data_IF_046308772799
#
_entry.id   IF_046308772799
#
_cell.length_a   1.000
_cell.length_b   1.000
_cell.length_c   1.000
_cell.angle_alpha   90.00
_cell.angle_beta   90.00
_cell.angle_gamma   90.00
#
_symmetry.space_group_name_H-M   'P 1'
#
loop_
_entity.id
_entity.type
_entity.pdbx_description
1 polymer ?
#
# COMPACT_ATOMS: atom_id res chain seq x y z
N UNK A 1 -20.51 12.79 15.25
CA UNK A 1 -20.17 12.22 14.31
C UNK A 1 -18.85 12.93 13.86
N UNK A 2 -17.87 12.03 13.55
CA UNK A 2 -16.95 12.68 12.62
C UNK A 2 -17.26 13.10 11.26
N UNK A 3 -17.07 14.57 11.05
CA UNK A 3 -17.04 14.94 10.03
C UNK A 3 -16.05 15.26 8.76
N UNK A 4 -16.21 14.62 7.52
CA UNK A 4 -15.02 14.75 6.74
C UNK A 4 -14.28 16.71 6.46
N UNK A 5 -13.39 16.56 7.17
CA UNK A 5 -12.19 17.79 7.16
C UNK A 5 -11.41 18.36 6.62
N UNK A 6 -11.31 19.41 6.92
CA UNK A 6 -10.18 19.85 5.47
C UNK A 6 -8.82 19.26 5.80
N UNK A 7 -8.49 18.57 7.10
CA UNK A 7 -7.27 17.53 7.01
C UNK A 7 -7.66 16.53 5.51
N UNK A 8 -8.71 15.83 6.51
CA UNK A 8 -8.82 14.98 5.76
C UNK A 8 -8.71 15.17 4.16
N UNK A 9 -9.12 16.50 3.58
CA UNK A 9 -8.88 16.61 2.03
C UNK A 9 -7.60 16.84 1.64
N UNK A 10 -6.80 18.09 3.02
CA UNK A 10 -5.24 17.67 2.17
C UNK A 10 -4.85 16.41 2.29
N UNK A 11 -4.72 15.25 3.45
CA UNK A 11 -4.15 13.84 3.13
C UNK A 11 -4.51 13.01 1.91
N UNK A 12 -5.91 12.77 1.88
CA UNK A 12 -6.15 12.71 0.31
C UNK A 12 -5.76 12.93 -0.63
N UNK A 13 -5.70 14.70 -0.87
CA UNK A 13 -4.90 15.08 -2.05
C UNK A 13 -3.32 14.55 -2.26
N UNK A 14 -2.54 14.96 -0.98
CA UNK A 14 -1.36 14.36 -1.03
C UNK A 14 -1.15 12.74 -1.41
N UNK A 15 -1.35 12.39 -0.62
CA UNK A 15 -1.28 10.50 -0.78
C UNK A 15 -1.96 10.23 -2.09
N UNK A 16 -2.97 10.67 -2.44
CA UNK A 16 -3.33 10.48 -4.13
C UNK A 16 -2.77 10.88 -4.76
N UNK A 17 -2.29 12.30 -4.97
CA UNK A 17 -0.70 12.59 -6.06
C UNK A 17 0.56 11.67 -5.86
N UNK A 18 0.80 11.12 -4.77
CA UNK A 18 2.30 10.23 -4.55
C UNK A 18 1.91 9.28 -5.30
N UNK A 19 0.63 8.29 -5.17
CA UNK A 19 -0.16 7.27 -5.85
C UNK A 19 0.14 7.59 -7.18
N UNK A 20 -0.95 8.34 -7.14
CA UNK A 20 -0.92 8.70 -8.95
C UNK A 20 0.38 8.61 -9.68
N UNK A 21 1.32 9.66 -9.55
CA UNK A 21 2.49 9.64 -10.21
C UNK A 21 3.66 8.51 -9.55
N UNK A 22 3.51 7.50 -8.47
CA UNK A 22 4.00 6.28 -8.54
C UNK A 22 3.58 5.41 -9.16
N UNK A 23 2.26 5.34 -9.62
CA UNK A 23 1.59 3.97 -10.04
C UNK A 23 1.93 4.27 -11.84
N UNK A 24 1.71 5.57 -12.41
CA UNK A 24 2.30 6.04 -13.93
C UNK A 24 3.63 5.56 -14.01
N UNK A 25 4.65 5.69 -13.28
CA UNK A 25 5.74 5.44 -13.17
C UNK A 25 6.14 3.81 -13.70
N UNK A 26 5.43 3.01 -12.56
CA UNK A 26 5.47 1.66 -12.48
C UNK A 26 5.06 0.84 -14.07
N UNK A 27 3.99 1.54 -14.41
CA UNK A 27 2.81 1.38 -15.46
C UNK A 27 4.03 1.71 -16.83
N UNK A 28 4.71 2.70 -17.01
CA UNK A 28 5.58 3.09 -17.82
C UNK A 28 6.95 2.00 -17.51
N UNK A 29 7.04 1.43 -16.79
CA UNK A 29 8.33 0.73 -16.25
C UNK A 29 8.02 -0.14 -17.16
N UNK A 30 6.57 -1.09 -16.89
CA UNK A 30 6.47 -2.14 -17.29
C UNK A 30 6.14 -2.59 -18.61
N UNK A 31 5.33 -1.67 -19.23
CA UNK A 31 4.67 -1.44 -20.16
C UNK A 31 4.83 0.10 -21.17
N UNK A 32 5.86 0.64 -21.36
CA UNK A 32 6.02 1.83 -22.15
C UNK A 32 5.27 1.68 -23.12
N UNK A 33 4.96 0.92 -24.09
CA UNK A 33 4.27 0.64 -25.38
C UNK A 33 2.99 1.46 -25.10
N UNK A 34 2.34 1.30 -23.81
CA UNK A 34 0.97 1.71 -23.29
C UNK A 34 1.07 2.93 -22.94
N UNK A 35 1.93 3.57 -22.23
CA UNK A 35 2.26 4.10 -21.05
C UNK A 35 3.25 5.23 -21.25
N UNK A 36 3.76 5.65 -22.28
CA UNK A 36 4.54 6.30 -22.93
C UNK A 36 3.96 7.85 -22.98
N UNK A 37 2.45 7.98 -23.37
CA UNK A 37 2.06 9.11 -23.38
C UNK A 37 1.86 10.11 -21.99
N UNK A 38 2.37 11.38 -21.66
CA UNK A 38 2.10 12.11 -20.68
C UNK A 38 1.05 12.19 -20.29
N UNK A 39 0.15 12.37 -21.41
CA UNK A 39 -1.53 12.28 -20.87
C UNK A 39 -1.81 10.85 -19.68
N UNK A 40 -1.33 10.11 -19.89
CA UNK A 40 -1.46 9.03 -18.81
C UNK A 40 -0.78 9.28 -17.08
N UNK A 41 0.38 10.37 -17.50
CA UNK A 41 0.96 11.37 -16.12
C UNK A 41 -0.49 11.63 -15.41
N UNK A 42 -1.01 13.00 -16.45
CA UNK A 42 -1.63 13.70 -16.07
C UNK A 42 -3.30 12.88 -15.77
N UNK A 43 -3.56 11.94 -16.22
CA UNK A 43 -5.12 11.27 -16.11
C UNK A 43 -4.73 10.49 -14.33
N UNK A 44 -3.42 9.95 -14.44
CA UNK A 44 -3.25 9.39 -12.86
C UNK A 44 -3.09 10.66 -11.80
N UNK A 45 -3.04 11.34 -12.35
CA UNK A 45 -2.28 12.59 -11.15
C UNK A 45 -3.52 13.32 -10.63
N UNK A 46 -5.08 12.96 -11.67
CA UNK A 46 -5.85 13.92 -11.49
C UNK A 46 -7.07 12.67 -10.72
N UNK A 47 -7.09 11.60 -11.03
CA UNK A 47 -8.05 10.39 -11.02
C UNK A 47 -8.01 10.09 -9.79
N UNK A 48 -6.56 9.75 -9.20
CA UNK A 48 -6.25 9.15 -7.80
C UNK A 48 -6.73 9.46 -7.02
N UNK A 49 -6.37 11.29 -6.75
CA UNK A 49 -7.01 11.97 -5.37
C UNK A 49 -8.73 12.65 -5.70
N UNK A 50 -9.19 11.96 -6.65
CA UNK A 50 -10.48 12.34 -6.49
C UNK A 50 -10.99 10.71 -6.15
N UNK A 51 -10.13 9.64 -6.46
CA UNK A 51 -10.42 8.32 -5.80
C UNK A 51 -10.27 8.59 -4.48
N UNK A 52 -9.49 9.11 -3.86
CA UNK A 52 -9.10 9.26 -2.74
C UNK A 52 -9.93 9.79 -1.66
N UNK A 53 -10.34 10.58 -2.24
CA UNK A 53 -11.73 12.03 -1.58
C UNK A 53 -12.95 11.13 -1.63
N UNK A 54 -13.11 10.61 -2.90
CA UNK A 54 -14.31 9.99 -2.86
C UNK A 54 -14.17 8.48 -1.68
N UNK A 55 -13.10 8.13 -1.85
CA UNK A 55 -13.32 6.79 -0.96
C UNK A 55 -13.12 7.22 0.87
N UNK A 56 -12.59 8.05 1.17
CA UNK A 56 -13.04 8.80 2.68
C UNK A 56 -14.42 9.39 2.67
N UNK A 57 -14.68 9.74 1.65
CA UNK A 57 -15.98 10.20 1.95
C UNK A 57 -17.45 9.54 1.67
N UNK A 58 -17.12 7.83 1.29
CA UNK A 58 -17.87 7.10 1.42
C UNK A 58 -17.46 6.39 2.67
N UNK A 59 -16.38 6.31 2.97
CA UNK A 59 -15.77 5.63 4.52
C UNK A 59 -16.95 6.49 5.66
N UNK A 60 -16.79 7.65 5.56
CA UNK A 60 -18.09 8.41 6.22
C UNK A 60 -19.46 8.60 6.11
N UNK A 61 -19.57 8.17 5.10
CA UNK A 61 -21.32 7.94 4.73
C UNK A 61 -20.97 6.29 4.95
N UNK A 62 -20.99 5.38 5.03
CA UNK A 62 -21.32 4.19 5.78
C UNK A 62 -20.75 4.24 7.24
N UNK A 63 -20.42 5.27 7.13
CA UNK A 63 -19.91 5.58 8.71
C UNK A 63 -21.09 5.82 9.82
N UNK A 64 -22.48 6.24 9.01
CA UNK A 64 -23.19 6.39 9.47
C UNK A 64 -24.15 5.11 9.85
N UNK A 65 -23.93 3.77 9.83
CA UNK A 65 -24.67 3.12 9.58
C UNK A 65 -23.70 2.29 10.44
N UNK A 66 -22.53 1.72 10.07
CA UNK A 66 -21.88 1.70 11.34
C UNK A 66 -20.20 2.08 11.46
N UNK A 67 -19.68 2.31 12.72
CA UNK A 67 -18.57 3.33 13.07
C UNK A 67 -17.65 2.93 12.65
N UNK A 68 -17.19 1.82 12.31
CA UNK A 68 -15.64 0.98 12.30
C UNK A 68 -15.66 1.87 10.46
N UNK A 69 -16.75 2.06 9.93
CA UNK A 69 -16.23 2.69 7.97
C UNK A 69 -15.76 3.86 8.50
N UNK A 70 -16.12 5.15 9.97
CA UNK A 70 -15.53 6.23 9.57
C UNK A 70 -13.91 6.28 9.51
N UNK A 71 -13.14 5.43 9.99
CA UNK A 71 -11.40 5.06 10.30
C UNK A 71 -11.33 4.35 8.36
N UNK A 72 -11.98 3.34 8.26
CA UNK A 72 -11.52 2.48 7.39
C UNK A 72 -11.40 3.17 5.94
N UNK A 73 -12.04 4.26 5.77
CA UNK A 73 -11.77 4.78 4.43
C UNK A 73 -10.32 5.68 4.47
N UNK A 74 -10.01 6.33 5.19
CA UNK A 74 -9.12 6.82 5.83
C UNK A 74 -7.51 5.35 5.62
N UNK A 75 -7.54 4.29 6.12
CA UNK A 75 -7.14 3.09 6.66
C UNK A 75 -6.78 2.58 4.79
N UNK A 76 -8.43 2.48 4.34
CA UNK A 76 -7.87 2.37 2.90
C UNK A 76 -7.22 2.90 1.73
N UNK A 77 -7.18 4.56 1.97
CA UNK A 77 -6.26 5.08 1.03
C UNK A 77 -5.03 5.11 1.93
N UNK A 78 -4.74 5.22 2.61
CA UNK A 78 -3.24 4.76 3.66
C UNK A 78 -2.60 3.48 2.77
N UNK A 79 -3.59 2.15 2.72
CA UNK A 79 -3.03 0.91 2.24
C UNK A 79 -2.65 1.13 1.05
N UNK A 80 -3.41 1.38 0.19
CA UNK A 80 -2.96 1.66 -0.84
C UNK A 80 -1.83 2.71 -1.61
N UNK A 81 -1.78 4.18 -0.80
CA UNK A 81 -0.79 5.04 -1.19
C UNK A 81 0.58 3.95 -0.46
N UNK A 82 0.72 3.14 0.44
CA UNK A 82 1.83 2.69 1.22
C UNK A 82 1.98 1.28 0.29
N UNK A 83 1.08 0.53 -0.62
CA UNK A 83 1.39 -0.49 -1.96
C UNK A 83 2.19 0.09 -2.76
N UNK A 84 1.46 1.75 -3.54
CA UNK A 84 2.03 2.44 -4.14
C UNK A 84 3.66 2.52 -3.94
N UNK A 85 4.39 3.18 -2.60
CA UNK A 85 5.10 3.07 -2.47
C UNK A 85 6.03 1.78 -2.67
N UNK A 86 6.28 0.77 -1.85
CA UNK A 86 6.37 -0.35 -1.91
C UNK A 86 6.36 -0.97 -3.42
N UNK A 87 6.12 -0.77 -4.31
CA UNK A 87 5.59 -1.32 -5.69
C UNK A 87 6.54 -0.55 -6.51
N UNK A 88 6.64 0.70 -6.02
CA UNK A 88 7.50 1.90 -6.71
C UNK A 88 9.30 1.96 -6.04
N UNK A 89 9.36 1.68 -5.33
CA UNK A 89 10.69 1.60 -4.73
C UNK A 89 11.04 0.02 -5.02
N UNK A 90 10.41 -0.90 -4.84
CA UNK A 90 10.84 -2.11 -5.92
C UNK A 90 11.24 -2.06 -7.11
N UNK A 91 10.32 -1.76 -7.76
CA UNK A 91 10.47 -1.65 -9.80
C UNK A 91 12.03 -0.53 -9.15
N UNK A 92 12.12 0.46 -9.02
CA UNK A 92 13.43 1.68 -8.51
C UNK A 92 14.65 0.38 -8.75
N UNK A 93 14.14 -0.22 -7.24
CA UNK A 93 15.86 -1.08 -7.43
C UNK A 93 15.95 -2.16 -8.04
N UNK A 94 14.95 -2.99 -8.73
CA UNK A 94 15.00 -3.31 -10.03
C UNK A 94 16.05 -2.74 -11.12
N UNK A 95 15.10 -1.68 -11.39
CA UNK A 95 15.26 -0.89 -12.67
C UNK A 95 17.37 -0.60 -12.26
N UNK A 96 17.74 -0.10 -11.22
CA UNK A 96 18.96 -0.34 -10.73
C UNK A 96 19.65 -1.32 -10.96
N UNK A 97 19.72 -2.23 -10.30
CA UNK A 97 20.07 -3.43 -10.22
C UNK A 97 20.59 -4.74 -11.18
N UNK A 98 19.10 -4.72 -11.66
CA UNK A 98 18.28 -5.44 -12.94
C UNK A 98 18.20 -7.15 -12.07
N UNK A 99 18.29 -7.07 -11.08
CA UNK A 99 18.35 -8.38 -10.10
C UNK A 99 16.31 -8.73 -10.14
N UNK A 100 15.80 -9.36 -11.15
CA UNK A 100 14.15 -9.65 -11.42
C UNK A 100 14.09 -11.14 -10.36
N UNK A 101 15.16 -11.72 -10.05
CA UNK A 101 14.55 -12.87 -9.26
C UNK A 101 16.14 -12.90 -8.30
N UNK A 102 15.76 -14.49 -7.53
CA UNK A 102 17.09 -14.71 -6.53
C UNK A 102 17.16 -14.26 -5.16
N UNK A 103 18.14 -14.13 -4.59
CA UNK A 103 18.85 -13.23 -3.71
C UNK A 103 18.70 -11.71 -3.38
N UNK A 104 19.30 -10.84 -4.76
CA UNK A 104 18.88 -9.77 -5.01
C UNK A 104 17.53 -9.42 -5.13
N UNK A 105 16.51 -9.91 -5.55
CA UNK A 105 15.07 -9.75 -5.48
C UNK A 105 14.78 -9.56 -4.07
N UNK A 106 14.74 -10.84 -3.03
CA UNK A 106 14.33 -10.60 -1.78
C UNK A 106 15.11 -10.10 -1.19
N UNK A 107 16.16 -9.19 -1.36
CA UNK A 107 16.80 -7.83 -0.63
C UNK A 107 16.26 -6.53 -1.12
N UNK A 108 15.73 -6.83 -2.26
CA UNK A 108 15.22 -5.23 -3.03
C UNK A 108 13.70 -5.32 -2.40
N UNK A 109 12.83 -6.23 -2.34
CA UNK A 109 11.55 -6.62 -2.00
C UNK A 109 11.57 -6.53 -0.31
N UNK A 110 12.66 -6.45 0.41
CA UNK A 110 12.71 -6.42 1.87
C UNK A 110 12.93 -4.88 2.60
N UNK A 111 14.13 -3.74 1.36
CA UNK A 111 14.04 -2.65 1.50
C UNK A 111 13.10 -2.25 0.77
N UNK A 112 12.22 -2.38 0.24
CA UNK A 112 10.94 -1.14 -0.59
C UNK A 112 9.69 -1.72 0.51
N UNK A 113 9.61 -2.60 1.63
CA UNK A 113 8.56 -2.92 2.03
C UNK A 113 8.71 -2.36 3.40
N UNK A 114 10.31 -1.96 3.68
CA UNK A 114 10.52 -1.26 5.00
C UNK A 114 10.28 0.06 4.91
N UNK A 115 10.54 0.81 3.54
CA UNK A 115 10.57 2.06 3.28
C UNK A 115 8.95 2.51 3.27
N UNK A 116 8.04 1.68 2.75
CA UNK A 116 6.89 1.52 2.81
C UNK A 116 5.89 1.47 4.54
N UNK A 117 6.73 0.80 5.19
CA UNK A 117 6.21 0.86 6.77
C UNK A 117 6.90 1.49 7.15
N UNK A 118 7.62 2.31 6.78
CA UNK A 118 7.76 4.04 7.54
C UNK A 118 6.99 4.93 7.30
N UNK A 119 6.26 4.72 5.68
CA UNK A 119 5.30 5.34 4.99
C UNK A 119 3.93 5.44 5.91
N UNK A 120 3.73 3.75 6.13
CA UNK A 120 2.61 3.68 7.09
C UNK A 120 2.72 4.39 8.12
N UNK A 121 3.48 3.91 8.67
CA UNK A 121 3.81 4.77 10.16
C UNK A 121 3.52 6.54 10.26
N UNK A 122 3.42 7.15 9.47
CA UNK A 122 3.77 8.50 9.31
C UNK A 122 2.24 8.75 8.71
N UNK A 123 1.65 8.42 7.93
CA UNK A 123 0.31 8.46 7.61
C UNK A 123 -1.06 8.21 8.30
N UNK A 124 -0.58 6.92 8.66
CA UNK A 124 -1.03 6.51 9.90
C UNK A 124 -1.44 7.56 11.58
N UNK A 125 -0.38 8.21 11.71
CA UNK A 125 0.21 8.71 13.06
C UNK A 125 -0.16 10.48 12.54
N UNK A 126 0.06 10.86 11.58
CA UNK A 126 -0.53 12.33 11.57
C UNK A 126 -1.92 12.56 11.09
N UNK A 127 -2.60 11.42 9.96
CA UNK A 127 -3.67 11.17 9.72
C UNK A 127 -4.78 10.49 9.90
N UNK A 128 -4.42 9.20 10.54
CA UNK A 128 -5.66 8.26 10.96
C UNK A 128 -5.99 8.46 12.08
N UNK A 129 -4.76 8.63 13.10
CA UNK A 129 -4.70 8.35 14.39
C UNK A 129 -4.57 10.08 15.39
N UNK A 130 -4.56 11.01 15.11
CA UNK A 130 -4.47 12.56 14.88
C UNK A 130 -3.38 12.05 16.44
N UNK A 131 -2.63 11.37 16.74
CA UNK A 131 -1.65 11.34 17.94
C UNK A 131 -1.23 12.41 18.53
N UNK A 132 -1.80 13.44 19.01
CA UNK A 132 -1.76 14.81 19.67
C UNK A 132 -2.96 14.66 20.33
N UNK A 133 -3.85 13.81 20.45
CA UNK A 133 -4.77 14.10 21.56
C UNK A 133 -5.18 12.86 22.47
N UNK A 134 -4.53 11.28 22.01
CA UNK A 134 -5.06 10.29 22.24
C UNK A 134 -4.16 9.94 23.46
N UNK A 135 -4.43 9.94 24.70
CA UNK A 135 -4.08 9.24 26.05
C UNK A 135 -3.96 8.11 26.41
N UNK A 136 -4.17 6.94 25.29
CA UNK A 136 -4.22 5.81 25.28
C UNK A 136 -4.20 4.47 23.93
N UNK A 137 -3.76 5.86 22.95
CA UNK A 137 -3.98 5.04 21.49
C UNK A 137 -2.26 4.35 21.44
N UNK A 138 -1.08 4.25 22.27
CA UNK A 138 0.28 3.68 22.07
C UNK A 138 0.09 2.41 21.86
N UNK A 139 -0.74 1.65 22.56
CA UNK A 139 -0.85 -0.02 23.21
C UNK A 139 -1.30 -0.54 21.72
N UNK A 140 -2.18 0.39 21.72
CA UNK A 140 -3.37 -0.54 20.15
C UNK A 140 -1.95 -0.24 18.88
N UNK A 141 -1.49 1.14 18.79
CA UNK A 141 -0.40 1.19 17.84
C UNK A 141 0.50 0.02 18.02
N UNK A 142 1.10 -0.22 19.04
CA UNK A 142 2.40 -1.36 19.34
C UNK A 142 1.64 -2.82 18.71
N UNK A 143 0.34 -3.22 18.52
CA UNK A 143 -0.38 -4.38 17.95
C UNK A 143 -1.06 -4.31 16.82
N UNK A 144 -0.56 -2.64 16.33
CA UNK A 144 -0.95 -2.21 14.97
C UNK A 144 0.60 -2.37 13.74
N UNK A 145 1.39 -2.40 14.64
CA UNK A 145 2.65 -2.43 14.20
C UNK A 145 3.37 -4.06 14.11
N UNK A 146 2.66 -4.68 15.27
CA UNK A 146 3.54 -6.12 15.40
C UNK A 146 2.37 -7.04 14.21
N UNK A 147 1.27 -6.77 14.11
CA UNK A 147 0.25 -7.30 13.18
C UNK A 147 1.12 -6.34 11.55
N UNK A 148 1.80 -5.73 11.45
CA UNK A 148 1.63 -5.08 10.18
C UNK A 148 3.13 -5.66 9.91
N UNK A 149 3.70 -5.99 10.90
CA UNK A 149 5.38 -6.49 11.02
C UNK A 149 4.61 -8.07 10.14
N UNK A 150 3.87 -8.82 11.13
CA UNK A 150 3.95 -10.29 10.82
C UNK A 150 3.52 -10.22 8.99
N UNK A 151 2.18 -9.24 8.77
CA UNK A 151 2.01 -9.70 7.30
C UNK A 151 3.49 -8.95 6.13
N UNK A 152 4.13 -8.50 6.77
CA UNK A 152 4.85 -7.84 5.93
C UNK A 152 6.22 -9.35 6.02
N UNK A 153 6.42 -10.32 6.77
CA UNK A 153 7.45 -11.43 7.02
C UNK A 153 6.58 -12.26 5.97
N UNK A 154 5.48 -12.53 6.41
CA UNK A 154 4.41 -13.37 5.13
C UNK A 154 4.28 -12.16 3.69
N UNK A 155 4.66 -11.12 3.45
CA UNK A 155 4.60 -10.75 2.04
C UNK A 155 5.47 -11.12 1.19
N UNK A 156 7.15 -10.73 2.05
CA UNK A 156 8.15 -10.86 1.32
C UNK A 156 8.50 -12.14 1.26
N UNK A 157 8.37 -13.29 2.01
CA UNK A 157 8.22 -14.16 1.55
C UNK A 157 7.34 -15.20 0.89
N UNK A 158 6.43 -14.92 0.74
CA UNK A 158 5.56 -15.78 -0.24
C UNK A 158 5.85 -14.99 -2.15
N UNK A 159 5.89 -13.44 -2.28
CA UNK A 159 6.71 -12.96 -2.85
C UNK A 159 8.08 -13.41 -3.60
N UNK A 160 8.73 -13.95 -2.43
CA UNK A 160 10.04 -14.70 -2.60
C UNK A 160 10.18 -16.08 -3.42
N UNK A 161 8.74 -16.73 -2.34
CA UNK A 161 8.80 -18.08 -3.05
C UNK A 161 8.03 -18.36 -4.15
N UNK A 162 7.43 -17.09 -4.97
CA UNK A 162 6.76 -17.45 -6.09
C UNK A 162 7.61 -17.28 -6.92
N UNK A 163 8.58 -15.87 -6.79
CA UNK A 163 9.26 -15.55 -7.77
C UNK A 163 10.73 -16.46 -8.02
N UNK A 164 11.18 -16.93 -7.07
CA UNK A 164 12.42 -17.57 -7.33
C UNK A 164 12.00 -19.41 -7.56
N UNK A 165 11.14 -19.88 -7.00
CA UNK A 165 11.00 -21.02 -7.22
C UNK A 165 9.54 -21.62 -8.04
N UNK A 166 8.97 -20.66 -8.67
CA UNK A 166 8.18 -21.20 -9.52
C UNK A 166 8.71 -20.28 -11.01
N UNK A 167 8.20 -20.99 -11.69
CA UNK A 167 8.55 -20.23 -13.56
C UNK A 167 7.37 -19.57 -13.68
N UNK A 168 7.61 -18.31 -14.38
CA UNK A 168 7.06 -17.52 -14.88
C UNK A 168 5.94 -17.62 -15.83
N UNK A 169 4.53 -17.72 -15.94
CA UNK A 169 3.53 -18.09 -16.47
C UNK A 169 3.24 -17.07 -17.64
N UNK A 170 2.37 -17.95 -18.52
CA UNK A 170 1.74 -16.52 -19.86
C UNK A 170 2.67 -15.83 -20.62
N UNK A 171 4.04 -16.28 -20.83
CA UNK A 171 5.19 -15.41 -21.03
C UNK A 171 5.84 -14.12 -20.76
N UNK A 172 5.56 -13.74 -19.36
CA UNK A 172 5.44 -12.71 -18.76
C UNK A 172 7.54 -12.21 -19.08
N UNK A 173 7.54 -11.02 -19.18
CA UNK A 173 8.89 -10.66 -18.90
C UNK A 173 9.25 -11.06 -17.23
N UNK A 174 10.80 -11.18 -16.72
CA UNK A 174 11.08 -11.16 -15.36
C UNK A 174 10.74 -10.22 -14.60
N UNK A 175 10.38 -8.69 -15.03
CA UNK A 175 9.99 -7.96 -14.49
C UNK A 175 8.77 -7.89 -13.64
N UNK A 176 8.13 -8.39 -14.98
CA UNK A 176 6.69 -8.37 -15.17
C UNK A 176 6.27 -9.76 -13.93
N UNK A 177 7.15 -10.69 -13.92
CA UNK A 177 7.11 -11.93 -12.98
C UNK A 177 7.52 -11.27 -11.50
N UNK A 178 8.08 -10.67 -11.31
CA UNK A 178 8.80 -10.33 -9.71
C UNK A 178 7.48 -9.26 -9.47
N UNK A 179 6.99 -8.35 -10.39
CA UNK A 179 5.71 -7.67 -9.83
C UNK A 179 4.51 -8.34 -9.17
N UNK A 180 3.89 -9.76 -10.77
CA UNK A 180 2.92 -11.04 -10.19
C UNK A 180 3.61 -11.38 -8.82
N UNK A 181 4.80 -11.98 -8.25
CA UNK A 181 5.15 -12.23 -7.07
C UNK A 181 4.96 -11.36 -5.92
N UNK A 182 5.24 -9.65 -6.19
CA UNK A 182 4.83 -8.90 -5.12
C UNK A 182 3.09 -8.57 -5.14
N UNK A 183 2.33 -8.66 -5.82
CA UNK A 183 1.26 -8.79 -5.80
C UNK A 183 0.57 -10.24 -5.28
N UNK A 184 0.62 -11.19 -5.41
CA UNK A 184 0.65 -12.58 -4.73
C UNK A 184 0.71 -12.30 -3.04
N UNK A 185 2.41 -11.91 -2.73
CA UNK A 185 2.71 -11.39 -1.83
C UNK A 185 1.80 -10.77 -0.60
N UNK A 186 1.59 -9.72 -1.37
CA UNK A 186 0.63 -8.27 -0.71
C UNK A 186 -0.67 -8.99 -0.57
N UNK A 187 -1.14 -10.13 -1.52
CA UNK A 187 -2.94 -10.81 -1.59
C UNK A 187 -2.52 -11.34 -0.16
N UNK A 188 -1.71 -12.17 0.15
CA UNK A 188 -1.79 -13.31 1.27
C UNK A 188 -1.13 -12.31 2.69
N UNK A 189 -0.77 -11.43 2.30
CA UNK A 189 -0.18 -10.46 3.55
C UNK A 189 -1.65 -10.05 4.14
N UNK A 190 -2.21 -9.34 2.98
CA UNK A 190 -3.71 -8.84 3.47
C UNK A 190 -4.89 -9.64 4.03
N UNK A 191 -4.61 -11.16 3.56
CA UNK A 191 -5.88 -12.07 4.66
C UNK A 191 -4.97 -12.47 5.72
N UNK A 192 -3.54 -12.27 5.90
CA UNK A 192 -2.91 -12.58 7.29
C UNK A 192 -3.42 -11.08 8.08
N UNK A 193 -3.36 -10.01 7.78
CA UNK A 193 -3.15 -8.80 8.48
C UNK A 193 -5.17 -8.69 8.69
N UNK A 194 -5.90 -9.15 7.64
CA UNK A 194 -7.72 -9.21 8.84
C UNK A 194 -7.75 -10.01 9.05
N UNK A 195 -7.01 -11.43 9.50
CA UNK A 195 -7.36 -12.31 10.44
C UNK A 195 -6.58 -12.02 11.55
N UNK A 196 -5.79 -11.44 11.50
CA UNK A 196 -4.67 -11.04 12.54
C UNK A 196 -5.53 -10.13 12.87
N UNK A 197 -5.70 -9.00 12.72
CA UNK A 197 -6.80 -7.53 13.59
C UNK A 197 -7.63 -8.29 14.11
N UNK A 198 -8.49 -9.33 13.33
CA UNK A 198 -9.71 -10.23 13.79
C UNK A 198 -9.53 -10.50 15.23
N UNK A 199 -8.36 -11.62 15.24
CA UNK A 199 -8.27 -12.20 16.29
C UNK A 199 -7.85 -11.29 17.57
N UNK A 200 -6.39 -10.49 17.11
CA UNK A 200 -5.64 -9.97 18.37
C UNK A 200 -6.18 -8.63 18.85
N UNK A 201 -7.24 -7.97 17.62
CA UNK A 201 -7.90 -6.50 18.32
C UNK A 201 -9.47 -7.02 18.61
N UNK A 202 -10.46 -7.18 17.92
CA UNK A 202 -11.73 -7.82 17.93
C UNK A 202 -12.06 -8.87 18.56
N UNK A 203 -11.64 -8.71 20.04
CA UNK A 203 -12.37 -10.10 20.77
C UNK A 203 -13.81 -9.69 21.00
N UNK A 204 -14.47 -10.49 20.46
CA UNK A 204 -15.66 -11.10 20.22
C UNK A 204 -15.66 -12.43 20.88
#
# INVERSE_FOLDING_TARGET
>A
MNKFGKKDLGFAIITGLITGLILWRILYFLRPDLFASPAWAVGFIIVIPILWILGVLLGYFLGQWFPFFNQFGKFAAIGFTNAAVDFGILNLLIAYTGHTSGRGYSIEKTASFCVALISSYVWNKYWAFDSAESRGGGREFGKFVMVTIAAFIVNVSVASLVVNYMSPVLNFSPETWANVGAVIGSAVALVVSFVGFKKAVFKN
#
